data_IF_486780629388
#
_entry.id   IF_486780629388
#
_cell.length_a   1.000
_cell.length_b   1.000
_cell.length_c   1.000
_cell.angle_alpha   90.00
_cell.angle_beta   90.00
_cell.angle_gamma   90.00
#
_symmetry.space_group_name_H-M   'P 1'
#
loop_
_entity.id
_entity.type
_entity.pdbx_description
1 polymer ?
#
# COMPACT_ATOMS: atom_id res chain seq x y z
N UNK A 1 1.63 -21.15 15.68
CA UNK A 1 1.85 -20.87 14.62
C UNK A 1 1.63 -21.54 13.71
N UNK A 2 0.82 -21.42 12.81
CA UNK A 2 0.89 -22.35 10.85
C UNK A 2 2.41 -21.87 10.31
N UNK A 3 2.59 -22.53 9.46
CA UNK A 3 3.59 -22.46 8.46
C UNK A 3 3.51 -20.99 7.95
N UNK A 4 2.42 -20.49 7.57
CA UNK A 4 1.70 -19.15 6.86
C UNK A 4 2.24 -18.52 7.40
N UNK A 5 1.74 -18.64 8.76
CA UNK A 5 1.94 -17.52 9.98
C UNK A 5 3.67 -17.20 10.14
N UNK A 6 4.75 -18.36 9.82
CA UNK A 6 5.78 -18.29 10.02
C UNK A 6 6.72 -17.53 8.93
N UNK A 7 5.96 -17.90 7.84
CA UNK A 7 6.36 -16.76 6.49
C UNK A 7 6.03 -15.57 6.31
N UNK A 8 4.94 -15.16 6.44
CA UNK A 8 4.70 -13.82 7.14
C UNK A 8 5.61 -12.83 7.81
N UNK A 9 5.58 -13.58 8.92
CA UNK A 9 6.49 -13.08 9.68
C UNK A 9 7.72 -12.69 9.54
N UNK A 10 8.35 -13.81 8.53
CA UNK A 10 9.84 -13.80 7.70
C UNK A 10 9.76 -12.79 6.77
N UNK A 11 8.55 -12.63 6.04
CA UNK A 11 8.61 -11.18 5.23
C UNK A 11 8.18 -10.22 5.55
N UNK A 12 7.55 -10.24 6.98
CA UNK A 12 7.10 -8.88 7.25
C UNK A 12 7.78 -7.67 7.12
N UNK A 13 9.05 -7.50 7.01
CA UNK A 13 10.05 -6.22 6.39
C UNK A 13 10.10 -6.29 5.16
N UNK A 14 9.78 -6.62 4.37
CA UNK A 14 10.31 -6.77 2.50
C UNK A 14 8.81 -6.16 2.53
N UNK A 15 7.64 -6.74 2.76
CA UNK A 15 6.14 -6.19 2.31
C UNK A 15 6.26 -5.08 3.04
N UNK A 16 6.59 -4.58 4.47
CA UNK A 16 6.49 -3.07 4.68
C UNK A 16 7.40 -2.61 3.81
N UNK A 17 8.53 -2.84 3.60
CA UNK A 17 9.32 -1.70 2.57
C UNK A 17 8.77 -1.56 0.78
N UNK A 18 7.98 -2.28 0.71
CA UNK A 18 7.70 -2.60 -0.15
C UNK A 18 6.33 -1.67 -0.60
N UNK A 19 5.24 -1.21 0.15
CA UNK A 19 4.56 -0.34 0.59
C UNK A 19 4.94 0.85 0.86
N UNK A 20 6.08 1.04 0.98
CA UNK A 20 6.92 2.35 1.58
C UNK A 20 7.52 2.76 0.24
N UNK A 21 7.89 2.00 -1.06
CA UNK A 21 8.31 2.26 -1.75
C UNK A 21 7.19 2.77 -3.44
N UNK A 22 6.14 1.81 -2.84
CA UNK A 22 4.84 2.30 -4.07
C UNK A 22 4.45 3.62 -2.92
N UNK A 23 4.38 3.73 -1.71
CA UNK A 23 4.36 5.24 -1.60
C UNK A 23 5.05 6.39 -2.13
N UNK A 24 6.11 6.12 -2.10
CA UNK A 24 7.44 6.89 -2.50
C UNK A 24 7.25 6.82 -4.24
N UNK A 25 7.31 5.90 -4.42
CA UNK A 25 6.57 5.96 -6.48
C UNK A 25 5.61 7.35 -6.52
N UNK A 26 4.56 7.16 -5.96
CA UNK A 26 3.40 8.06 -6.12
C UNK A 26 3.36 9.45 -5.67
N UNK A 27 4.27 10.08 -4.88
CA UNK A 27 4.80 11.23 -3.85
C UNK A 27 4.93 11.75 -5.50
N UNK A 28 5.40 11.43 -6.48
CA UNK A 28 6.29 12.18 -7.87
C UNK A 28 5.41 12.75 -8.36
N UNK A 29 3.88 12.00 -8.28
CA UNK A 29 2.91 12.88 -9.03
C UNK A 29 2.77 14.18 -8.85
N UNK A 30 3.25 14.46 -7.60
CA UNK A 30 2.65 16.12 -7.35
C UNK A 30 4.24 17.27 -7.76
N UNK A 31 5.24 16.54 -7.57
CA UNK A 31 6.79 17.09 -8.28
C UNK A 31 7.13 17.44 -9.32
N UNK A 32 5.36 17.69 -10.41
CA UNK A 32 5.79 17.80 -11.91
C UNK A 32 5.24 19.44 -12.30
N UNK A 33 3.84 19.50 -11.45
CA UNK A 33 2.08 20.13 -11.81
C UNK A 33 1.91 20.96 -10.66
N UNK A 34 2.56 21.23 -9.56
CA UNK A 34 2.40 21.95 -8.59
C UNK A 34 3.33 22.66 -8.40
N UNK A 35 3.30 24.46 -8.82
CA UNK A 35 4.37 25.42 -8.12
C UNK A 35 3.42 25.53 -6.53
N UNK A 36 4.32 25.44 -5.61
CA UNK A 36 3.99 25.56 -3.96
C UNK A 36 3.77 24.30 -3.61
N UNK A 37 4.10 23.01 -3.88
CA UNK A 37 3.96 21.96 -3.73
C UNK A 37 4.16 21.69 -2.12
N UNK A 38 2.51 21.04 -1.53
CA UNK A 38 2.73 21.40 0.09
C UNK A 38 2.73 19.26 -0.01
N UNK A 39 4.17 19.02 0.24
CA UNK A 39 4.71 17.39 0.27
C UNK A 39 3.74 17.08 1.74
N UNK A 40 3.48 17.26 2.36
CA UNK A 40 2.37 16.53 3.62
C UNK A 40 1.30 16.63 2.83
N UNK A 41 0.27 17.79 2.64
CA UNK A 41 -0.74 17.73 1.84
C UNK A 41 -0.67 16.53 1.05
N UNK A 42 -0.03 16.35 0.14
CA UNK A 42 0.44 15.44 -1.10
C UNK A 42 0.52 13.80 -0.42
N UNK A 43 1.31 13.81 0.80
CA UNK A 43 1.20 12.55 0.74
C UNK A 43 0.14 12.19 1.83
N UNK A 44 -0.41 12.96 2.57
CA UNK A 44 -2.08 12.55 3.09
C UNK A 44 -2.91 11.80 1.95
N UNK A 45 -2.94 12.78 0.87
CA UNK A 45 -4.04 12.46 -0.39
C UNK A 45 -3.45 10.94 -0.66
N UNK A 46 -2.16 11.12 -1.55
CA UNK A 46 -2.01 9.40 -1.54
C UNK A 46 -1.90 8.48 -0.93
N UNK A 47 -1.73 8.43 0.82
CA UNK A 47 -1.74 7.67 1.73
C UNK A 47 -3.22 7.68 1.95
N UNK A 48 -4.22 7.86 1.84
CA UNK A 48 -5.65 7.74 1.81
C UNK A 48 -6.03 6.86 0.45
N UNK A 49 -6.20 7.04 -0.76
CA UNK A 49 -5.81 6.29 -2.03
C UNK A 49 -5.56 5.11 -2.06
N UNK A 50 -4.22 4.68 -0.91
CA UNK A 50 -3.45 3.74 -1.08
C UNK A 50 -4.34 2.92 0.37
N UNK A 51 -4.97 3.45 1.35
CA UNK A 51 -5.67 3.08 1.78
C UNK A 51 -7.24 2.46 1.31
N UNK A 52 -7.74 3.06 0.96
CA UNK A 52 -8.96 2.88 0.01
C UNK A 52 -8.64 1.38 -1.05
N UNK A 53 -7.88 1.03 -1.52
CA UNK A 53 -7.00 -0.02 -2.45
C UNK A 53 -7.11 -1.02 -1.57
N UNK A 54 -6.43 -0.41 -0.52
CA UNK A 54 -6.10 -2.18 0.41
C UNK A 54 -7.09 -2.71 1.20
N UNK A 55 -8.36 -1.41 0.93
CA UNK A 55 -9.40 -1.83 1.78
C UNK A 55 -10.72 -2.82 0.93
N UNK A 56 -10.49 -2.06 -0.43
CA UNK A 56 -10.80 -2.77 -1.68
C UNK A 56 -10.55 -4.55 -1.65
N UNK A 57 -9.09 -4.80 -1.35
CA UNK A 57 -8.60 -5.85 -1.64
C UNK A 57 -9.03 -6.84 -0.22
N UNK A 58 -9.14 -6.44 0.74
CA UNK A 58 -9.92 -6.95 1.85
C UNK A 58 -10.75 -7.33 1.69
N UNK A 59 -12.02 -7.05 0.98
CA UNK A 59 -13.82 -7.25 0.97
C UNK A 59 -13.15 -8.01 -0.72
N UNK A 60 -12.05 -8.35 -1.30
CA UNK A 60 -12.23 -9.37 -2.55
C UNK A 60 -11.86 -10.74 -1.68
N UNK A 61 -10.58 -10.72 -0.64
CA UNK A 61 -10.15 -11.53 0.06
C UNK A 61 -11.61 -12.29 0.54
N UNK A 62 -12.62 -11.18 1.31
CA UNK A 62 -13.61 -12.05 2.21
C UNK A 62 -14.37 -12.35 1.04
N UNK A 63 -14.63 -12.31 -0.09
CA UNK A 63 -15.79 -12.63 -1.29
C UNK A 63 -15.15 -13.80 -1.67
N UNK A 64 -13.88 -14.39 -0.78
CA UNK A 64 -13.11 -15.50 -1.62
C UNK A 64 -12.50 -15.58 -3.35
N UNK A 65 -12.44 -14.17 -3.71
CA UNK A 65 -11.52 -14.17 -4.90
C UNK A 65 -10.17 -14.54 -5.26
N UNK A 66 -9.43 -14.95 -3.85
CA UNK A 66 -8.51 -15.80 -3.79
C UNK A 66 -7.81 -16.86 -2.80
N UNK A 67 -9.61 -17.40 -2.98
CA UNK A 67 -9.23 -19.15 -2.93
C UNK A 67 -8.49 -20.00 -3.39
N UNK A 68 -8.49 -19.13 -4.77
CA UNK A 68 -7.85 -20.85 -5.83
C UNK A 68 -5.96 -19.94 -6.38
N UNK A 69 -5.72 -18.95 -5.72
CA UNK A 69 -4.53 -18.07 -6.47
C UNK A 69 -3.21 -18.65 -5.56
#
# INVERSE_FOLDING_TARGET
MTAQEKEINQMKSEIKKEVRLAFKANMKIFDWDIPENDDRKSAELIIAVMQEAIDELKKEIANGDFNQY
#
